data_IF_752034270871
#
_entry.id   IF_752034270871
#
_cell.length_a   1.000
_cell.length_b   1.000
_cell.length_c   1.000
_cell.angle_alpha   90.00
_cell.angle_beta   90.00
_cell.angle_gamma   90.00
#
_symmetry.space_group_name_H-M   'P 1'
#
loop_
_entity.id
_entity.type
_entity.pdbx_description
1 polymer ?
#
# COMPACT_ATOMS: atom_id res chain seq x y z
N UNK A 1 25.49 -16.59 -14.56
CA UNK A 1 24.66 -15.56 -14.97
C UNK A 1 22.81 -15.97 -14.52
N UNK A 2 22.44 -14.84 -13.64
CA UNK A 2 20.86 -15.68 -13.52
C UNK A 2 19.93 -14.98 -15.03
N UNK A 3 19.45 -15.87 -15.67
CA UNK A 3 18.98 -15.84 -16.92
C UNK A 3 17.19 -15.49 -16.63
N UNK A 4 16.50 -14.02 -15.96
CA UNK A 4 15.71 -14.43 -15.29
C UNK A 4 14.15 -13.85 -16.48
N UNK A 5 13.26 -14.52 -16.34
CA UNK A 5 11.88 -13.88 -17.19
C UNK A 5 11.55 -13.63 -16.20
N UNK A 6 11.00 -12.24 -16.58
CA UNK A 6 9.88 -11.62 -15.31
C UNK A 6 8.57 -12.26 -16.19
N UNK A 7 6.99 -12.23 -15.67
CA UNK A 7 6.12 -12.42 -15.95
C UNK A 7 5.59 -11.09 -16.44
N UNK A 8 4.31 -10.68 -17.19
CA UNK A 8 4.04 -9.83 -18.04
C UNK A 8 3.94 -8.47 -16.74
N UNK A 9 3.86 -7.62 -16.67
CA UNK A 9 3.45 -6.71 -16.12
C UNK A 9 1.77 -6.31 -15.68
N UNK A 10 1.20 -6.21 -14.77
CA UNK A 10 -0.01 -6.87 -14.43
C UNK A 10 -0.98 -5.02 -14.40
N UNK A 11 -1.91 -5.01 -15.48
CA UNK A 11 -2.72 -3.86 -15.93
C UNK A 11 -2.57 -2.72 -14.41
N UNK A 12 -2.53 -1.61 -14.86
CA UNK A 12 -2.51 -0.50 -13.63
C UNK A 12 -3.89 -0.52 -12.93
N UNK A 13 -4.27 -0.12 -11.92
CA UNK A 13 -5.00 0.07 -10.58
C UNK A 13 -5.64 1.15 -10.84
N UNK A 14 -7.47 1.67 -11.18
CA UNK A 14 -7.82 2.92 -10.51
C UNK A 14 -8.40 2.65 -9.53
N UNK A 15 -8.32 3.69 -8.26
CA UNK A 15 -9.51 3.76 -7.43
C UNK A 15 -11.10 4.32 -8.17
N UNK A 16 -12.20 3.83 -7.32
CA UNK A 16 -13.25 4.78 -7.83
C UNK A 16 -12.83 6.12 -7.15
N UNK A 17 -14.21 6.57 -7.60
CA UNK A 17 -14.24 8.03 -7.15
C UNK A 17 -14.59 7.72 -5.15
N UNK A 18 -14.14 8.56 -4.67
CA UNK A 18 -13.95 8.55 -3.20
C UNK A 18 -13.55 7.42 -2.44
N UNK A 19 -12.46 6.74 -3.50
CA UNK A 19 -11.64 5.10 -2.72
C UNK A 19 -10.14 5.80 -2.91
N UNK A 20 -9.66 5.49 -1.71
CA UNK A 20 -8.12 5.05 -1.75
C UNK A 20 -7.66 4.24 -1.65
N UNK A 21 -6.49 3.70 -2.32
CA UNK A 21 -5.80 2.50 -2.70
C UNK A 21 -4.86 2.75 -0.94
N UNK A 22 -4.74 1.34 -0.30
CA UNK A 22 -3.37 1.54 0.29
C UNK A 22 -2.65 -0.06 0.03
N UNK A 23 -1.15 1.17 -0.09
CA UNK A 23 -0.43 -0.12 -0.58
C UNK A 23 0.45 -0.53 0.66
N UNK A 24 0.96 -1.65 0.94
CA UNK A 24 2.03 -1.67 2.10
C UNK A 24 3.08 -2.38 1.45
N UNK A 25 3.75 -1.23 1.92
CA UNK A 25 5.55 -1.72 1.69
C UNK A 25 6.11 -2.59 2.58
N UNK A 26 6.29 -4.00 2.67
CA UNK A 26 6.90 -5.14 3.67
C UNK A 26 8.46 -4.85 3.80
N UNK A 27 9.46 -5.10 4.86
CA UNK A 27 10.32 -5.66 5.07
C UNK A 27 11.09 -6.60 4.13
N UNK A 28 12.09 -6.67 3.38
CA UNK A 28 12.65 -8.03 2.98
C UNK A 28 12.88 -9.38 3.75
N UNK A 29 13.23 -8.89 5.27
CA UNK A 29 13.49 -10.00 6.57
C UNK A 29 11.60 -10.12 7.13
N UNK A 30 11.50 -11.41 6.60
CA UNK A 30 9.82 -11.89 7.32
C UNK A 30 9.88 -11.92 8.87
N UNK A 31 10.85 -12.11 9.73
CA UNK A 31 10.91 -11.73 11.04
C UNK A 31 10.67 -10.19 11.48
N UNK A 32 11.07 -9.81 10.97
CA UNK A 32 10.70 -7.86 10.86
C UNK A 32 9.26 -7.78 10.99
N UNK A 33 8.67 -8.55 9.68
CA UNK A 33 7.45 -8.20 9.25
C UNK A 33 6.73 -8.88 10.06
N UNK A 34 6.68 -10.22 10.66
CA UNK A 34 6.15 -10.81 11.71
C UNK A 34 5.65 -9.86 12.79
N UNK A 35 6.61 -9.62 13.38
CA UNK A 35 6.85 -8.94 14.80
C UNK A 35 5.48 -7.81 14.49
N UNK A 36 5.98 -6.80 13.41
CA UNK A 36 4.91 -5.59 13.16
C UNK A 36 3.63 -5.92 13.23
N UNK A 37 3.24 -6.89 12.49
CA UNK A 37 1.49 -7.04 11.62
C UNK A 37 0.28 -7.02 12.59
N UNK A 38 0.72 -6.84 13.62
CA UNK A 38 -0.77 -7.16 14.79
C UNK A 38 -0.88 -5.10 15.18
N UNK A 39 0.72 -4.52 15.19
CA UNK A 39 0.39 -2.89 14.74
C UNK A 39 0.07 -2.50 13.94
N UNK A 40 0.53 -2.84 12.92
CA UNK A 40 0.72 -2.55 11.31
C UNK A 40 -1.38 -2.70 11.06
N UNK A 41 -2.39 -3.91 11.41
CA UNK A 41 -3.39 -3.58 11.55
C UNK A 41 -4.26 -2.98 12.32
N UNK A 42 -3.69 -3.05 13.36
CA UNK A 42 -4.55 -1.46 13.94
C UNK A 42 -3.94 -0.44 13.56
N UNK A 43 -2.95 0.29 13.10
CA UNK A 43 -3.00 1.70 12.21
C UNK A 43 -3.71 1.51 10.76
N UNK A 44 -3.78 0.06 10.13
CA UNK A 44 -4.80 0.32 8.92
C UNK A 44 -6.33 0.47 9.49
N UNK A 45 -6.50 -0.26 10.51
CA UNK A 45 -8.30 0.17 11.38
C UNK A 45 -8.27 1.39 11.43
N UNK A 46 -7.54 2.32 12.00
CA UNK A 46 -7.17 3.35 12.59
C UNK A 46 -7.54 4.39 11.45
N UNK A 47 -6.88 3.90 10.38
CA UNK A 47 -6.72 4.77 9.07
C UNK A 47 -8.01 4.80 8.34
N UNK A 48 -8.79 3.63 8.02
CA UNK A 48 -10.08 3.25 7.60
C UNK A 48 -11.30 4.06 8.29
N UNK A 49 -11.24 3.89 9.57
CA UNK A 49 -12.03 4.57 10.27
C UNK A 49 -11.86 6.03 10.18
N UNK A 50 -10.89 6.75 10.23
CA UNK A 50 -10.93 8.15 9.65
C UNK A 50 -10.61 8.72 8.24
N UNK A 51 -10.50 7.64 7.52
CA UNK A 51 -11.05 7.83 6.15
C UNK A 51 -12.81 8.49 5.68
N UNK A 52 -13.82 7.12 6.59
CA UNK A 52 -14.94 6.91 6.46
C UNK A 52 -15.57 7.98 7.01
N UNK A 53 -15.04 9.09 7.94
CA UNK A 53 -15.14 10.00 8.99
C UNK A 53 -15.14 11.07 7.95
N UNK A 54 -14.55 11.36 6.69
CA UNK A 54 -14.08 11.93 5.75
C UNK A 54 -15.16 12.17 4.24
N UNK A 55 -15.55 10.72 4.18
CA UNK A 55 -15.98 10.29 3.25
C UNK A 55 -15.48 9.15 2.32
N UNK A 56 -14.63 9.16 2.51
CA UNK A 56 -13.48 8.26 1.72
C UNK A 56 -13.62 6.52 1.92
N UNK A 57 -13.39 5.98 1.22
CA UNK A 57 -13.68 4.38 1.64
C UNK A 57 -11.98 3.77 0.99
N UNK A 58 -11.34 3.32 2.14
CA UNK A 58 -10.01 2.36 1.84
C UNK A 58 -10.02 0.75 1.52
N UNK A 59 -9.11 0.52 0.51
CA UNK A 59 -9.14 -0.85 -0.81
C UNK A 59 -7.74 -0.94 -0.22
N UNK A 60 -7.26 -2.07 0.09
CA UNK A 60 -5.93 -2.04 0.23
C UNK A 60 -5.81 -2.42 -1.52
N UNK A 61 -4.55 -2.56 -1.94
CA UNK A 61 -4.19 -2.48 -3.06
C UNK A 61 -3.27 -4.45 -3.12
N UNK A 62 -3.17 -4.46 -4.10
CA UNK A 62 -2.61 -6.03 -4.65
C UNK A 62 -0.66 -5.46 -4.47
N UNK A 63 -0.31 -6.39 -3.25
CA UNK A 63 1.92 -6.14 -3.68
C UNK A 63 2.16 -6.24 -5.57
N UNK A 64 2.67 -5.04 -5.95
CA UNK A 64 3.19 -4.73 -7.02
C UNK A 64 2.65 -4.61 -8.25
N UNK A 65 1.76 -3.89 -8.16
CA UNK A 65 0.53 -3.17 -8.80
C UNK A 65 0.39 -1.98 -8.72
N UNK A 66 0.69 -1.35 -10.11
CA UNK A 66 1.03 0.14 -9.56
C UNK A 66 -0.73 0.99 -9.87
N UNK A 67 -0.64 2.23 -9.23
CA UNK A 67 -1.71 2.70 -9.03
C UNK A 67 -1.73 3.61 -10.25
N UNK A 68 -2.72 3.83 -11.60
CA UNK A 68 -2.92 4.71 -12.11
C UNK A 68 -2.31 6.38 -12.05
N UNK A 69 -2.84 6.96 -10.48
CA UNK A 69 -2.83 7.74 -10.37
C UNK A 69 -2.08 7.76 -8.67
N UNK A 70 -1.17 7.75 -8.55
CA UNK A 70 -0.37 8.00 -7.63
C UNK A 70 0.30 9.75 -7.02
N UNK A 71 -0.50 10.59 -5.88
CA UNK A 71 0.05 11.27 -5.31
C UNK A 71 0.71 11.07 -4.22
N UNK A 72 2.18 10.81 -4.28
CA UNK A 72 3.14 10.35 -3.29
C UNK A 72 3.42 11.47 -2.31
N UNK A 73 3.04 11.72 -1.22
CA UNK A 73 3.60 12.32 0.03
C UNK A 73 4.60 11.82 0.53
N UNK A 74 5.94 12.38 0.06
CA UNK A 74 7.05 12.32 0.40
C UNK A 74 7.34 13.05 1.76
N UNK A 75 7.75 12.34 2.90
CA UNK A 75 7.87 13.02 3.83
C UNK A 75 9.27 13.54 3.69
N UNK A 76 9.19 14.98 4.40
CA UNK A 76 9.94 16.00 4.05
C UNK A 76 11.21 15.13 4.82
N UNK A 77 12.50 14.67 4.10
CA UNK A 77 14.12 14.64 5.15
C UNK A 77 13.83 14.99 6.21
N UNK A 78 13.80 14.68 7.56
CA UNK A 78 14.17 14.84 9.01
C UNK A 78 15.62 14.94 8.71
N UNK A 79 16.38 15.76 8.84
CA UNK A 79 17.50 16.53 9.17
C UNK A 79 18.48 15.96 10.29
#
# INVERSE_FOLDING_TARGET
MLNLTLPAEAGLITPQPGEVLMVTNADLREPANVTCWPTQKLFEQRLETALETLGYRLRRGPSGQRAARSRVYQQPERR
#
